data_IF_517025362264
#
_entry.id   IF_517025362264
#
_cell.length_a   1.000
_cell.length_b   1.000
_cell.length_c   1.000
_cell.angle_alpha   90.00
_cell.angle_beta   90.00
_cell.angle_gamma   90.00
#
_symmetry.space_group_name_H-M   'P 1'
#
loop_
_entity.id
_entity.type
_entity.pdbx_description
1 polymer ?
#
# COMPACT_ATOMS: atom_id res chain seq x y z
N UNK A 1 12.56 21.93 21.49
CA UNK A 1 11.42 21.18 20.81
C UNK A 1 11.49 20.33 21.11
N UNK A 2 10.54 19.39 21.70
CA UNK A 2 10.32 18.37 21.63
C UNK A 2 9.45 17.49 20.83
N UNK A 3 9.98 16.68 20.55
CA UNK A 3 10.15 15.45 19.24
C UNK A 3 8.94 15.14 19.72
N UNK A 4 7.97 14.42 18.84
CA UNK A 4 7.01 13.79 18.99
C UNK A 4 7.37 12.60 18.77
N UNK A 5 6.52 11.29 19.99
CA UNK A 5 6.83 10.12 19.59
C UNK A 5 6.03 9.71 18.17
N UNK A 6 6.83 9.17 17.27
CA UNK A 6 6.40 8.66 16.21
C UNK A 6 5.15 7.85 16.30
N UNK A 7 4.30 7.67 16.09
CA UNK A 7 2.77 6.21 16.22
C UNK A 7 3.55 5.30 16.09
N UNK A 8 3.56 4.33 16.92
CA UNK A 8 3.88 2.70 16.66
C UNK A 8 2.72 2.68 15.75
N UNK A 9 3.26 2.54 14.25
CA UNK A 9 2.08 1.75 13.27
C UNK A 9 1.98 -0.33 13.54
N UNK A 10 0.97 -0.48 13.56
CA UNK A 10 0.92 -1.95 14.03
C UNK A 10 1.19 -2.33 12.34
N UNK A 11 2.15 -3.66 12.85
CA UNK A 11 2.56 -4.35 11.74
C UNK A 11 1.04 -4.73 10.94
N UNK A 12 1.14 -4.93 8.99
CA UNK A 12 0.15 -5.74 8.99
C UNK A 12 0.10 -6.78 9.32
N UNK A 13 -1.20 -7.61 9.56
CA UNK A 13 -1.64 -8.48 10.29
C UNK A 13 -1.01 -9.75 8.97
N UNK A 14 0.30 -10.68 9.27
CA UNK A 14 0.56 -11.68 8.76
C UNK A 14 -0.29 -12.72 7.99
N UNK A 15 -1.21 -12.32 8.38
CA UNK A 15 -2.77 -13.62 8.03
C UNK A 15 -3.93 -12.59 7.63
N UNK A 16 -3.90 -12.67 5.92
CA UNK A 16 -5.14 -11.85 5.45
C UNK A 16 -6.57 -12.62 5.42
N UNK A 17 -7.09 -12.59 6.87
CA UNK A 17 -8.02 -13.02 7.23
C UNK A 17 -8.98 -12.01 7.80
N UNK A 18 -10.25 -12.09 7.76
CA UNK A 18 -11.47 -11.65 8.85
C UNK A 18 -11.68 -12.61 10.27
N UNK A 19 -11.23 -11.96 10.95
CA UNK A 19 -10.94 -12.98 12.28
C UNK A 19 -12.41 -12.41 13.48
N UNK A 20 -13.29 -11.61 12.25
CA UNK A 20 -14.80 -11.56 12.75
C UNK A 20 -15.76 -11.76 11.52
N UNK A 21 -17.15 -12.69 11.95
CA UNK A 21 -18.21 -12.70 10.97
C UNK A 21 -19.11 -11.47 10.73
N UNK A 22 -18.89 -10.32 11.18
CA UNK A 22 -19.93 -9.58 11.15
C UNK A 22 -18.57 -8.24 10.47
N UNK A 23 -17.78 -8.62 9.56
CA UNK A 23 -17.60 -7.21 8.97
C UNK A 23 -17.91 -6.48 7.73
N UNK A 24 -17.70 -5.53 7.65
CA UNK A 24 -18.70 -4.93 6.45
C UNK A 24 -17.31 -3.39 6.76
N UNK A 25 -17.31 -3.23 4.74
CA UNK A 25 -16.29 -2.45 4.13
C UNK A 25 -16.88 -0.70 5.13
N UNK A 26 -17.88 -0.50 5.25
CA UNK A 26 -18.89 0.44 5.77
C UNK A 26 -18.17 0.91 7.32
N UNK A 27 -17.52 -0.41 7.60
CA UNK A 27 -17.31 0.28 9.58
C UNK A 27 -15.31 0.04 9.81
N UNK A 28 -14.99 -0.36 8.80
CA UNK A 28 -13.84 -0.38 8.95
C UNK A 28 -13.03 1.08 9.44
N UNK A 29 -13.70 2.31 9.59
CA UNK A 29 -13.14 3.14 10.15
C UNK A 29 -13.49 3.56 11.59
N UNK A 30 -14.28 1.94 12.30
CA UNK A 30 -14.31 2.46 13.46
C UNK A 30 -13.36 1.34 14.04
N UNK A 31 -12.65 1.52 15.57
CA UNK A 31 -11.83 1.68 16.26
C UNK A 31 -11.99 -0.44 16.48
N UNK A 32 -10.55 -0.57 16.39
CA UNK A 32 -10.29 -2.35 16.09
C UNK A 32 -10.94 -3.02 15.31
N UNK A 33 -11.92 -2.61 14.39
CA UNK A 33 -12.82 -3.15 13.25
C UNK A 33 -11.29 -3.32 12.15
N UNK A 34 -10.72 -2.53 11.57
CA UNK A 34 -10.09 -2.53 10.62
C UNK A 34 -8.93 -3.34 11.23
N UNK A 35 -8.78 -3.99 12.00
CA UNK A 35 -7.74 -4.70 12.92
C UNK A 35 -8.55 -6.11 12.52
N UNK A 36 -9.71 -5.99 13.31
CA UNK A 36 -10.04 -7.44 13.30
C UNK A 36 -10.42 -8.34 11.87
N UNK A 37 -11.30 -6.98 10.92
CA UNK A 37 -11.54 -7.27 9.60
C UNK A 37 -10.75 -6.78 8.19
N UNK A 38 -9.08 -7.14 8.42
CA UNK A 38 -8.22 -6.60 7.70
C UNK A 38 -8.44 -7.00 6.22
N UNK A 39 -9.23 -8.26 5.97
CA UNK A 39 -9.50 -8.81 4.68
C UNK A 39 -10.90 -7.69 4.02
N UNK A 40 -11.40 -7.56 4.71
CA UNK A 40 -12.71 -7.00 4.12
C UNK A 40 -12.76 -5.52 4.03
N UNK A 41 -11.59 -5.29 5.01
CA UNK A 41 -10.98 -3.64 5.15
C UNK A 41 -10.34 -3.03 3.63
N UNK A 42 -9.45 -4.53 3.52
CA UNK A 42 -8.70 -4.38 2.00
C UNK A 42 -6.94 -4.06 3.19
N UNK A 43 -6.86 -4.40 4.44
CA UNK A 43 -5.61 -3.33 4.78
C UNK A 43 -4.64 -4.34 4.91
N UNK A 44 -5.26 -5.51 4.53
CA UNK A 44 -3.87 -6.66 4.47
C UNK A 44 -3.62 -7.73 3.53
N UNK A 45 -2.96 -8.59 3.11
CA UNK A 45 -2.96 -9.40 1.67
C UNK A 45 -2.14 -8.80 0.78
N UNK A 46 -1.00 -7.88 0.84
CA UNK A 46 -0.33 -7.49 0.17
C UNK A 46 0.68 -8.23 -0.25
N UNK A 47 0.60 -9.59 -0.52
CA UNK A 47 1.74 -10.26 -0.75
C UNK A 47 1.39 -11.05 -2.21
N UNK A 48 2.66 -11.07 -3.45
CA UNK A 48 2.54 -11.57 -4.59
C UNK A 48 2.02 -12.98 -3.95
N UNK A 49 0.89 -13.60 -4.64
CA UNK A 49 0.20 -15.42 -4.62
C UNK A 49 1.35 -16.13 -5.41
N UNK A 50 1.94 -15.68 -6.75
CA UNK A 50 2.75 -16.28 -7.73
C UNK A 50 4.10 -16.07 -7.14
N UNK A 51 5.01 -16.52 -7.41
CA UNK A 51 6.25 -16.75 -7.51
C UNK A 51 6.85 -15.95 -8.50
N UNK A 52 6.08 -15.95 -9.92
CA UNK A 52 6.59 -15.59 -11.20
C UNK A 52 6.80 -13.86 -11.32
N UNK A 53 5.59 -13.58 -10.42
CA UNK A 53 5.52 -12.10 -10.56
C UNK A 53 6.71 -10.66 -10.83
N UNK A 54 7.73 -11.13 -10.33
CA UNK A 54 9.36 -10.14 -10.56
C UNK A 54 9.49 -10.60 -12.16
N UNK A 55 9.16 -11.95 -12.84
CA UNK A 55 9.85 -11.99 -13.84
C UNK A 55 8.40 -11.39 -14.95
N UNK A 56 7.75 -11.29 -14.87
CA UNK A 56 6.27 -10.42 -15.47
C UNK A 56 6.07 -9.61 -15.41
N UNK A 57 6.34 -7.92 -14.70
CA UNK A 57 6.11 -7.02 -14.30
C UNK A 57 5.25 -6.11 -15.28
N UNK A 58 5.63 -6.44 -16.77
CA UNK A 58 4.79 -6.03 -17.55
C UNK A 58 3.39 -5.91 -18.19
N UNK A 59 3.12 -7.47 -16.98
CA UNK A 59 1.69 -7.39 -17.13
C UNK A 59 0.98 -6.31 -16.05
N UNK A 60 1.40 -6.01 -15.06
CA UNK A 60 0.78 -5.37 -13.93
C UNK A 60 -0.72 -4.81 -14.30
N UNK A 61 -0.51 -4.05 -15.24
CA UNK A 61 -1.69 -3.62 -16.21
C UNK A 61 -2.82 -4.44 -16.34
N UNK A 62 -2.70 -5.92 -16.57
CA UNK A 62 -3.84 -7.06 -15.82
C UNK A 62 -3.85 -7.04 -14.77
N UNK A 63 -5.69 -6.36 -14.93
CA UNK A 63 -6.31 -6.06 -13.37
C UNK A 63 -6.56 -7.74 -12.77
N UNK A 64 -6.14 -9.10 -13.92
CA UNK A 64 -6.51 -10.45 -12.88
C UNK A 64 -4.57 -10.30 -12.54
N UNK A 65 -3.94 -10.64 -13.34
CA UNK A 65 -2.42 -10.19 -13.11
C UNK A 65 -1.81 -9.69 -11.34
N UNK A 66 -2.37 -8.11 -11.72
CA UNK A 66 -2.07 -7.71 -11.01
C UNK A 66 -2.76 -7.77 -9.47
N UNK A 67 -3.96 -8.41 -9.44
CA UNK A 67 -4.50 -9.19 -8.15
C UNK A 67 -3.65 -10.46 -7.77
N UNK A 68 -3.06 -10.94 -8.38
CA UNK A 68 -1.78 -12.35 -8.23
C UNK A 68 -0.55 -11.56 -7.63
N UNK A 69 -0.09 -10.78 -8.05
CA UNK A 69 1.27 -9.72 -8.39
C UNK A 69 1.05 -8.55 -7.38
N UNK A 70 0.30 -8.39 -6.28
CA UNK A 70 -0.06 -7.01 -5.55
C UNK A 70 1.01 -6.45 -4.79
N UNK A 71 1.42 -7.36 -5.11
CA UNK A 71 2.98 -6.25 -4.20
C UNK A 71 3.85 -6.16 -5.16
N UNK A 72 4.31 -6.91 -5.91
CA UNK A 72 5.03 -6.76 -6.89
C UNK A 72 4.55 -5.43 -7.96
N UNK A 73 3.58 -5.66 -8.34
CA UNK A 73 2.60 -4.12 -9.53
C UNK A 73 2.39 -3.04 -8.46
N UNK A 74 2.70 -2.99 -7.18
CA UNK A 74 2.68 -1.93 -6.21
C UNK A 74 1.39 -1.38 -6.37
N UNK A 75 0.10 -2.21 -6.06
CA UNK A 75 -1.07 -1.49 -6.16
C UNK A 75 -1.43 -1.68 -4.76
N UNK A 76 -0.95 -2.49 -4.17
CA UNK A 76 -0.47 -2.19 -2.26
C UNK A 76 -0.10 -0.35 -2.13
N UNK A 77 -0.32 0.41 -0.67
CA UNK A 77 0.46 0.73 0.13
C UNK A 77 1.94 0.23 0.07
N UNK A 78 2.78 1.26 -0.45
CA UNK A 78 4.12 1.14 0.08
C UNK A 78 4.59 1.20 1.71
N UNK A 79 4.49 0.11 2.00
CA UNK A 79 4.94 -0.30 3.44
C UNK A 79 5.72 -0.94 4.13
N UNK A 80 6.57 -1.40 4.81
CA UNK A 80 7.48 -2.13 5.54
C UNK A 80 6.51 -3.12 6.36
N UNK A 81 6.87 -4.58 5.94
CA UNK A 81 6.24 -5.90 6.08
C UNK A 81 6.31 -6.00 8.37
N UNK A 82 7.43 -5.79 8.41
CA UNK A 82 8.11 -6.00 9.83
C UNK A 82 8.37 -4.80 10.09
N UNK A 83 8.51 -5.08 11.85
CA UNK A 83 9.04 -3.63 11.83
C UNK A 83 10.44 -3.35 12.47
N UNK A 84 11.05 -4.22 12.22
CA UNK A 84 12.70 -4.57 12.40
C UNK A 84 13.17 -4.07 11.23
N UNK A 85 12.37 -3.53 10.09
CA UNK A 85 12.97 -2.90 8.93
C UNK A 85 13.60 -1.73 8.81
N UNK A 86 13.60 -0.77 9.73
CA UNK A 86 14.28 0.09 9.93
C UNK A 86 16.05 0.17 10.19
N UNK A 87 16.30 -1.09 10.81
CA UNK A 87 17.75 -2.01 11.16
C UNK A 87 18.38 -3.09 10.46
N UNK A 88 17.64 -3.06 9.37
CA UNK A 88 18.05 -4.04 7.76
C UNK A 88 18.14 -3.53 7.35
N UNK A 89 18.17 -1.89 6.60
CA UNK A 89 18.84 -0.90 5.85
C UNK A 89 19.64 -1.52 5.07
N UNK A 90 20.96 -1.95 5.56
CA UNK A 90 21.89 -2.70 5.09
C UNK A 90 21.71 -3.49 4.17
N UNK A 91 20.84 -4.71 4.52
CA UNK A 91 20.41 -5.71 3.71
C UNK A 91 19.59 -5.96 2.82
N UNK A 92 19.08 -4.52 2.26
CA UNK A 92 18.26 -4.02 1.22
C UNK A 92 19.12 -4.83 -0.09
N UNK A 93 20.08 -5.23 0.00
CA UNK A 93 20.55 -5.65 -1.33
C UNK A 93 19.74 -6.92 -1.48
N UNK A 94 19.46 -8.03 -0.27
CA UNK A 94 19.02 -9.56 0.01
C UNK A 94 17.63 -9.07 -0.48
N UNK A 95 17.03 -9.80 -1.25
CA UNK A 95 15.89 -10.37 -2.07
C UNK A 95 14.63 -10.21 -0.71
N UNK A 96 14.94 -11.60 0.20
CA UNK A 96 13.92 -11.24 1.11
C UNK A 96 13.69 -9.77 1.82
N UNK A 97 14.66 -9.37 2.39
CA UNK A 97 14.79 -7.79 2.89
C UNK A 97 14.21 -6.61 2.13
N UNK A 98 14.69 -7.15 0.90
CA UNK A 98 14.21 -5.58 -0.11
C UNK A 98 12.58 -5.95 -0.37
N UNK A 99 11.64 -7.30 -0.29
CA UNK A 99 10.58 -7.77 -0.23
C UNK A 99 9.57 -7.37 1.17
N UNK A 100 9.94 -7.35 2.05
CA UNK A 100 9.63 -7.34 3.83
C UNK A 100 10.03 -5.55 4.26
N UNK A 101 10.85 -5.41 3.15
CA UNK A 101 10.81 -4.04 4.00
C UNK A 101 11.11 -2.79 2.70
N UNK A 102 9.99 -3.00 1.04
CA UNK A 102 9.91 -2.09 0.60
C UNK A 102 9.70 -0.62 0.36
N UNK A 103 9.77 -0.29 1.62
CA UNK A 103 9.73 1.30 1.81
C UNK A 103 10.91 1.54 1.99
N UNK A 104 11.28 0.77 3.29
CA UNK A 104 13.00 1.20 3.67
C UNK A 104 13.78 0.79 2.95
N UNK A 105 13.73 0.04 2.12
CA UNK A 105 15.13 -0.21 0.97
C UNK A 105 14.64 0.57 -0.07
N UNK A 106 13.40 2.22 -0.02
CA UNK A 106 13.36 2.49 -1.20
C UNK A 106 13.00 1.47 -3.05
N UNK A 107 12.33 0.62 -2.49
CA UNK A 107 12.05 -0.39 -3.54
C UNK A 107 10.54 0.39 -3.83
N UNK A 108 9.81 0.89 -3.63
CA UNK A 108 8.83 1.50 -3.97
C UNK A 108 8.70 3.21 -3.03
N UNK A 109 7.94 3.93 -3.46
CA UNK A 109 7.86 5.20 -2.87
C UNK A 109 6.03 5.22 -2.45
N UNK A 110 5.96 5.68 -1.23
CA UNK A 110 4.24 6.02 -0.42
C UNK A 110 4.15 7.00 -1.84
N UNK A 111 3.38 6.47 -2.59
CA UNK A 111 1.80 7.66 -2.92
C UNK A 111 0.89 8.55 -2.41
N UNK A 112 0.81 9.49 -2.60
CA UNK A 112 -0.27 10.41 -1.96
C UNK A 112 -1.89 9.67 -2.79
N UNK A 113 -2.06 8.57 -2.09
CA UNK A 113 -3.84 8.35 -2.20
C UNK A 113 -4.61 7.84 -1.14
N UNK A 114 -6.02 8.15 -1.24
CA UNK A 114 -6.44 7.22 -0.31
C UNK A 114 -6.81 5.56 -0.71
N UNK A 115 -6.50 4.85 0.38
CA UNK A 115 -6.58 3.42 0.52
C UNK A 115 -8.33 3.47 0.04
N UNK A 116 -8.99 3.70 0.00
CA UNK A 116 -10.56 3.74 -0.45
C UNK A 116 -10.70 4.40 -1.60
N UNK A 117 -11.76 4.09 -1.61
CA UNK A 117 -12.29 4.71 -2.84
C UNK A 117 -12.88 6.02 -2.43
N UNK A 118 -12.68 7.14 -3.55
CA UNK A 118 -12.84 8.39 -2.74
C UNK A 118 -14.69 8.97 -2.05
N UNK A 119 -15.60 8.15 -2.32
CA UNK A 119 -17.16 8.27 -1.66
C UNK A 119 -16.58 7.44 -0.35
N UNK A 120 -16.33 5.94 -0.32
CA UNK A 120 -15.75 5.79 1.53
C UNK A 120 -14.69 6.46 2.18
N UNK A 121 -13.80 6.87 1.73
CA UNK A 121 -13.01 8.14 2.57
C UNK A 121 -13.94 9.43 2.73
N UNK A 122 -14.38 9.84 2.02
CA UNK A 122 -15.60 11.12 2.21
C UNK A 122 -16.71 10.63 3.19
N UNK A 123 -17.21 9.71 3.00
CA UNK A 123 -18.30 9.07 4.18
C UNK A 123 -17.53 8.79 5.48
N UNK A 124 -16.24 8.08 5.99
CA UNK A 124 -15.38 8.27 6.63
C UNK A 124 -15.00 9.36 7.33
N UNK A 125 -14.56 10.35 6.55
CA UNK A 125 -14.31 11.35 7.19
C UNK A 125 -15.69 12.49 7.81
N UNK A 126 -16.93 12.17 6.91
CA UNK A 126 -17.84 12.27 8.10
C UNK A 126 -18.68 11.80 9.13
N UNK A 127 -17.81 10.83 9.39
CA UNK A 127 -18.58 9.97 10.88
C UNK A 127 -17.25 10.17 11.77
N UNK A 128 -16.50 10.34 11.30
CA UNK A 128 -15.24 9.73 12.35
C UNK A 128 -14.08 10.91 12.03
N UNK A 129 -14.14 12.30 11.05
CA UNK A 129 -13.27 13.14 11.02
C UNK A 129 -11.96 12.90 10.23
N UNK A 130 -10.72 13.49 10.43
CA UNK A 130 -9.81 12.98 10.08
C UNK A 130 -8.47 13.11 11.33
N UNK A 131 -8.65 13.30 12.59
CA UNK A 131 -8.09 13.44 13.36
C UNK A 131 -7.61 11.56 14.10
N UNK A 132 -8.17 10.88 13.04
CA UNK A 132 -7.87 9.63 14.40
C UNK A 132 -6.70 8.80 12.89
N UNK A 133 -6.10 7.90 13.51
CA UNK A 133 -4.89 7.02 13.23
C UNK A 133 -5.65 6.48 11.97
N UNK A 134 -6.88 6.06 11.86
CA UNK A 134 -7.10 5.09 10.21
C UNK A 134 -7.52 6.28 9.52
N UNK A 135 -7.78 7.51 9.55
CA UNK A 135 -7.54 8.49 8.51
C UNK A 135 -6.74 9.28 7.87
N UNK A 136 -5.79 9.21 8.83
CA UNK A 136 -4.67 9.75 8.42
C UNK A 136 -3.73 8.62 7.80
N UNK A 137 -3.98 7.40 7.83
CA UNK A 137 -3.17 6.32 7.20
C UNK A 137 -4.01 6.16 6.14
N UNK A 138 -5.44 5.45 6.06
CA UNK A 138 -6.38 5.10 5.17
C UNK A 138 -6.88 6.03 3.97
N UNK A 139 -6.92 7.43 4.47
CA UNK A 139 -7.84 8.43 3.86
C UNK A 139 -6.94 9.93 3.62
N UNK A 140 -5.59 9.86 3.35
CA UNK A 140 -4.52 10.38 3.30
C UNK A 140 -4.70 11.94 2.65
N UNK A 141 -5.27 11.28 1.43
CA UNK A 141 -5.46 12.72 0.36
C UNK A 141 -6.99 13.23 0.58
N UNK A 142 -7.92 12.79 0.72
CA UNK A 142 -9.60 13.33 1.13
C UNK A 142 -8.87 14.15 2.88
N UNK A 143 -8.39 13.65 3.68
CA UNK A 143 -8.26 14.60 4.87
C UNK A 143 -6.69 15.37 4.44
N UNK A 144 -6.65 15.54 3.44
CA UNK A 144 -4.95 16.51 2.86
C UNK A 144 -4.06 16.57 3.63
N UNK A 145 -3.39 15.40 4.29
CA UNK A 145 -2.04 14.67 5.21
C UNK A 145 -0.91 14.83 4.30
N UNK A 146 -2.37 15.04 2.92
CA UNK A 146 -0.61 14.74 1.62
C UNK A 146 -0.75 15.38 0.49
N UNK A 147 -0.28 15.50 -0.54
CA UNK A 147 -0.37 16.47 -1.64
C UNK A 147 -0.25 15.84 -2.41
N UNK A 148 -1.32 15.49 -3.43
CA UNK A 148 -0.65 14.63 -4.71
C UNK A 148 0.04 15.42 -5.26
N UNK A 149 1.01 14.58 -6.41
CA UNK A 149 2.20 15.18 -7.72
C UNK A 149 2.40 13.74 -8.32
N UNK A 150 2.47 14.65 -9.65
CA UNK A 150 3.04 13.33 -10.52
C UNK A 150 4.32 12.72 -10.14
N UNK A 151 4.41 11.60 -9.47
CA UNK A 151 5.65 10.96 -9.09
C UNK A 151 5.48 9.61 -9.93
N UNK A 152 6.87 9.48 -10.49
CA UNK A 152 6.55 7.93 -11.13
C UNK A 152 6.29 6.68 -10.37
N UNK A 153 5.53 6.11 -11.07
CA UNK A 153 5.40 4.75 -9.49
C UNK A 153 6.48 3.77 -9.41
N UNK A 154 6.85 3.80 -11.23
CA UNK A 154 7.84 2.81 -10.98
C UNK A 154 9.14 3.41 -11.14
N UNK A 155 10.54 2.38 -10.72
CA UNK A 155 11.97 3.01 -10.98
C UNK A 155 11.87 3.50 -12.29
N UNK A 156 12.94 4.63 -12.94
CA UNK A 156 12.97 5.08 -14.19
C UNK A 156 13.60 3.82 -15.23
N UNK A 157 14.35 2.54 -14.55
CA UNK A 157 14.18 1.60 -15.44
C UNK A 157 13.33 1.14 -15.78
N UNK A 158 12.19 1.16 -15.20
CA UNK A 158 11.29 0.36 -15.84
C UNK A 158 10.38 1.19 -16.53
N UNK A 159 10.08 2.34 -16.11
CA UNK A 159 9.94 3.47 -16.99
C UNK A 159 10.88 3.37 -18.25
N UNK A 160 11.68 3.38 -18.41
CA UNK A 160 12.50 3.85 -19.48
C UNK A 160 12.17 2.45 -20.88
N UNK A 161 12.12 1.16 -20.21
CA UNK A 161 11.62 0.55 -20.84
C UNK A 161 10.31 0.03 -21.22
N UNK A 162 9.28 -0.06 -20.61
CA UNK A 162 7.98 0.65 -21.11
C UNK A 162 7.88 2.09 -22.14
N UNK A 163 8.59 3.35 -22.02
CA UNK A 163 8.91 3.42 -23.14
C UNK A 163 9.35 3.05 -24.33
N UNK A 164 10.21 2.58 -24.15
CA UNK A 164 10.99 1.41 -25.40
C UNK A 164 10.39 0.81 -26.40
N UNK A 165 9.41 -0.02 -24.83
CA UNK A 165 8.26 -1.26 -25.94
C UNK A 165 6.94 -0.33 -26.24
N UNK A 166 7.25 0.81 -26.12
CA UNK A 166 5.72 1.77 -26.90
C UNK A 166 4.06 1.41 -26.15
N UNK A 167 4.81 0.99 -25.04
CA UNK A 167 3.62 1.01 -23.60
C UNK A 167 3.12 2.35 -23.08
N UNK A 168 3.12 2.95 -22.78
CA UNK A 168 3.08 4.71 -22.37
C UNK A 168 1.70 4.93 -22.12
N UNK A 169 0.67 4.42 -23.01
CA UNK A 169 -0.70 4.27 -23.84
C UNK A 169 -1.50 3.45 -22.33
N UNK A 170 -1.02 2.40 -21.97
CA UNK A 170 -1.61 1.19 -21.46
C UNK A 170 -1.98 2.12 -19.81
N UNK A 171 -3.38 1.82 -19.40
CA UNK A 171 -3.74 2.66 -17.96
C UNK A 171 -3.22 2.93 -16.76
N UNK A 172 -2.25 2.47 -16.64
CA UNK A 172 -0.92 1.75 -15.62
C UNK A 172 0.13 2.43 -15.62
N UNK A 173 0.19 3.28 -16.57
CA UNK A 173 1.48 4.11 -16.98
C UNK A 173 0.80 5.59 -17.33
N UNK A 174 -0.46 6.02 -17.05
CA UNK A 174 -1.04 7.29 -17.06
C UNK A 174 -0.90 7.89 -15.54
#
# INVERSE_FOLDING_TARGET
PTSRPRPITPAPPTECNDHSPNCDINKCGKENVHVVCAKTCGICGCADKRNDCLRYMEHCSNPTWSKQCSRTCQICECRDETQDCPLRQSYCHDAITKAQCAYTCKVCKGGCKDHFAANYCRQFKSHYGCGGYFMSTYCQLTCGFCKQGCQDLQTDQLCTRFKVLGKCSENYVR
#
